data_IF_128151031301
#
_entry.id   IF_128151031301
#
_cell.length_a   1.000
_cell.length_b   1.000
_cell.length_c   1.000
_cell.angle_alpha   90.00
_cell.angle_beta   90.00
_cell.angle_gamma   90.00
#
_symmetry.space_group_name_H-M   'P 1'
#
loop_
_entity.id
_entity.type
_entity.pdbx_description
1 polymer ?
#
# COMPACT_ATOMS: atom_id res chain seq x y z
N UNK A 1 -10.22 16.26 -32.29
CA UNK A 1 -10.81 16.52 -31.01
C UNK A 1 -9.97 17.37 -30.44
N UNK A 2 -10.63 18.42 -30.18
CA UNK A 2 -10.65 19.30 -29.14
C UNK A 2 -10.58 18.21 -27.81
N UNK A 3 -9.35 18.73 -27.00
CA UNK A 3 -9.21 17.50 -26.24
C UNK A 3 -10.11 17.66 -24.77
N UNK A 4 -10.96 16.48 -24.14
CA UNK A 4 -11.76 16.47 -23.35
C UNK A 4 -11.56 17.99 -22.25
N UNK A 5 -12.72 18.60 -21.73
CA UNK A 5 -12.72 19.64 -20.59
C UNK A 5 -11.79 19.52 -19.59
N UNK A 6 -11.98 18.63 -18.95
CA UNK A 6 -10.68 17.87 -18.26
C UNK A 6 -9.08 18.26 -18.27
N UNK A 7 -9.05 17.70 -19.22
CA UNK A 7 -7.38 17.51 -20.00
C UNK A 7 -6.90 19.23 -20.17
N UNK A 8 -8.16 19.87 -21.09
CA UNK A 8 -7.78 21.25 -21.20
C UNK A 8 -7.34 22.41 -19.68
N UNK A 9 -8.21 21.92 -18.64
CA UNK A 9 -7.96 22.12 -16.98
C UNK A 9 -7.28 21.57 -16.32
N UNK A 10 -6.33 20.60 -16.79
CA UNK A 10 -5.27 20.28 -16.29
C UNK A 10 -4.15 20.80 -16.24
N UNK A 11 -4.34 20.71 -17.79
CA UNK A 11 -3.06 21.18 -18.49
C UNK A 11 -2.70 22.58 -18.31
N UNK A 12 -3.88 23.72 -18.12
CA UNK A 12 -4.42 24.94 -17.79
C UNK A 12 -3.50 25.07 -15.58
N UNK A 13 -3.71 24.24 -15.78
CA UNK A 13 -3.54 24.16 -14.14
C UNK A 13 -2.05 24.14 -13.75
N UNK A 14 -1.64 23.14 -14.75
CA UNK A 14 0.21 22.94 -15.01
C UNK A 14 0.77 24.09 -14.75
N UNK A 15 0.62 24.67 -15.98
CA UNK A 15 0.85 26.30 -16.75
C UNK A 15 0.73 27.36 -16.16
N UNK A 16 -0.42 27.24 -15.16
CA UNK A 16 -0.11 28.42 -13.65
C UNK A 16 0.75 28.01 -12.90
N UNK A 17 0.75 27.05 -12.59
CA UNK A 17 1.54 26.29 -11.14
C UNK A 17 3.24 26.35 -11.97
N UNK A 18 3.59 26.26 -12.95
CA UNK A 18 4.62 26.50 -13.58
C UNK A 18 4.69 28.05 -13.71
N UNK A 19 4.08 28.99 -13.95
CA UNK A 19 4.33 30.72 -14.44
C UNK A 19 4.51 30.90 -12.76
N UNK A 20 3.67 30.31 -11.56
CA UNK A 20 3.53 30.99 -10.50
C UNK A 20 5.13 30.41 -9.82
N UNK A 21 5.50 28.90 -9.98
CA UNK A 21 7.25 28.88 -9.61
C UNK A 21 8.07 29.50 -9.94
N UNK A 22 8.11 29.97 -11.59
CA UNK A 22 8.55 31.00 -12.07
C UNK A 22 8.94 32.16 -11.84
N UNK A 23 7.80 33.15 -11.03
CA UNK A 23 8.04 34.23 -10.32
C UNK A 23 8.22 34.28 -9.13
N UNK A 24 7.79 32.92 -8.57
CA UNK A 24 8.19 32.95 -6.93
C UNK A 24 9.77 33.07 -6.75
N UNK A 25 9.86 34.38 -6.45
CA UNK A 25 11.06 35.00 -5.52
C UNK A 25 11.54 34.48 -4.25
N UNK A 26 10.53 33.78 -3.93
CA UNK A 26 11.14 32.79 -2.76
C UNK A 26 11.46 31.52 -3.03
N UNK A 27 11.64 30.73 -3.95
CA UNK A 27 12.39 30.09 -4.08
C UNK A 27 14.06 30.49 -4.15
N UNK A 28 14.58 30.20 -2.77
CA UNK A 28 15.89 31.02 -2.54
C UNK A 28 16.92 29.60 -1.91
N UNK A 29 17.97 29.39 -1.30
CA UNK A 29 18.87 28.19 -1.55
C UNK A 29 18.57 27.72 -0.14
N UNK A 30 18.12 28.98 1.15
CA UNK A 30 17.66 28.51 2.48
C UNK A 30 16.28 27.72 2.58
N UNK A 31 14.82 27.90 1.28
CA UNK A 31 13.91 27.25 1.47
C UNK A 31 14.09 26.22 0.76
N UNK A 32 15.42 25.96 -0.29
CA UNK A 32 15.58 24.45 -0.39
C UNK A 32 15.95 23.66 0.66
N UNK A 33 17.29 23.91 1.64
CA UNK A 33 17.67 23.87 2.64
C UNK A 33 16.77 23.89 3.75
N UNK A 34 15.81 24.61 4.11
CA UNK A 34 14.70 24.29 4.93
C UNK A 34 13.81 23.40 4.56
N UNK A 35 12.95 22.67 3.04
CA UNK A 35 12.37 21.34 2.71
C UNK A 35 13.21 20.42 3.16
N UNK A 36 13.91 20.32 2.15
CA UNK A 36 15.42 19.00 2.94
C UNK A 36 15.36 19.06 4.31
N UNK A 37 16.17 19.78 4.96
CA UNK A 37 16.01 19.37 6.79
C UNK A 37 14.75 18.92 6.96
N UNK A 38 13.47 19.84 6.37
CA UNK A 38 12.02 18.99 6.48
C UNK A 38 12.12 17.89 6.44
N UNK A 39 12.40 17.56 5.12
CA UNK A 39 12.11 15.79 5.10
C UNK A 39 12.70 14.80 5.68
N UNK A 40 14.14 15.05 6.43
CA UNK A 40 14.80 14.40 7.16
C UNK A 40 13.94 14.61 8.93
N UNK A 41 13.88 15.14 8.92
CA UNK A 41 13.26 15.68 10.37
C UNK A 41 11.90 15.16 10.25
N UNK A 42 10.72 15.12 9.17
CA UNK A 42 9.47 14.16 9.18
C UNK A 42 10.10 12.66 8.80
N UNK A 43 11.27 12.46 8.60
CA UNK A 43 11.08 11.04 8.53
C UNK A 43 10.98 10.20 6.83
N UNK A 44 11.02 11.62 5.74
CA UNK A 44 10.48 11.47 4.73
C UNK A 44 11.69 10.99 4.34
N UNK A 45 12.68 9.74 4.12
CA UNK A 45 13.84 9.46 3.58
C UNK A 45 13.48 7.81 3.15
N UNK A 46 13.88 7.47 1.61
CA UNK A 46 14.51 6.20 1.55
C UNK A 46 16.18 6.30 1.60
N UNK A 47 16.06 5.59 2.84
CA UNK A 47 17.83 5.18 3.47
C UNK A 47 17.86 6.41 3.56
N UNK A 48 19.40 7.81 3.06
CA UNK A 48 19.83 8.83 2.79
C UNK A 48 19.22 9.65 2.18
N UNK A 49 18.14 9.65 1.30
CA UNK A 49 17.89 10.23 0.30
C UNK A 49 16.66 10.35 0.93
N UNK A 50 16.16 11.65 0.57
CA UNK A 50 14.87 12.43 0.66
C UNK A 50 13.79 12.20 -0.51
N UNK A 51 12.77 11.41 -0.06
CA UNK A 51 12.00 11.15 -0.92
C UNK A 51 11.06 12.06 -1.96
N UNK A 52 11.02 13.20 -2.19
CA UNK A 52 10.59 14.32 -2.79
C UNK A 52 11.70 15.32 -3.71
N UNK A 53 11.44 15.08 -5.34
CA UNK A 53 12.63 15.72 -5.72
C UNK A 53 12.19 16.93 -6.66
N UNK A 54 10.83 17.54 -6.73
CA UNK A 54 9.95 17.84 -7.47
C UNK A 54 9.13 18.67 -6.87
N UNK A 55 9.22 20.57 -7.04
CA UNK A 55 8.58 20.86 -6.36
C UNK A 55 6.81 20.96 -6.53
N UNK A 56 6.80 20.58 -8.27
CA UNK A 56 5.21 20.58 -8.79
C UNK A 56 5.24 19.24 -8.26
N UNK A 57 3.66 18.58 -7.77
CA UNK A 57 3.55 17.68 -7.55
C UNK A 57 2.51 17.29 -9.05
N UNK A 58 2.12 15.60 -8.57
CA UNK A 58 1.37 14.75 -9.66
C UNK A 58 -0.29 15.65 -9.66
N UNK A 59 -0.80 16.22 -10.70
CA UNK A 59 -1.97 16.99 -10.64
C UNK A 59 -2.65 15.80 -11.54
N UNK A 60 -4.41 15.50 -10.53
CA UNK A 60 -5.25 14.96 -11.44
C UNK A 60 -6.43 16.08 -11.02
N UNK A 61 -7.47 15.76 -12.25
CA UNK A 61 -8.53 16.43 -12.04
C UNK A 61 -9.19 15.43 -10.72
N UNK A 62 -10.54 15.98 -10.21
CA UNK A 62 -11.62 15.32 -9.63
C UNK A 62 -11.80 14.06 -10.42
N UNK A 63 -12.34 14.34 -11.32
CA UNK A 63 -12.94 13.24 -12.72
C UNK A 63 -11.49 11.99 -12.57
N UNK A 64 -10.39 12.81 -13.31
CA UNK A 64 -9.14 11.69 -13.13
C UNK A 64 -9.32 11.16 -11.64
N UNK A 65 -9.06 11.59 -10.93
CA UNK A 65 -8.95 10.47 -9.31
C UNK A 65 -10.11 9.79 -9.29
N UNK A 66 -11.42 10.23 -9.70
CA UNK A 66 -12.66 9.65 -9.37
C UNK A 66 -12.31 7.89 -10.23
N UNK A 67 -11.82 8.29 -11.91
CA UNK A 67 -11.42 6.95 -12.54
C UNK A 67 -10.77 5.97 -11.99
N UNK A 68 -9.55 6.92 -11.64
CA UNK A 68 -8.33 5.88 -10.96
C UNK A 68 -8.80 5.58 -9.98
N UNK A 69 -10.03 6.03 -8.90
CA UNK A 69 -10.33 4.97 -7.79
C UNK A 69 -11.08 3.87 -8.18
N UNK A 70 -12.41 3.97 -9.39
CA UNK A 70 -13.05 2.95 -9.77
C UNK A 70 -12.57 1.96 -10.52
N UNK A 71 -11.93 2.28 -10.91
CA UNK A 71 -11.05 1.26 -11.64
C UNK A 71 -10.04 0.30 -10.92
N UNK A 72 -9.46 1.09 -9.55
CA UNK A 72 -8.39 0.65 -8.78
C UNK A 72 -9.84 -0.69 -8.30
N UNK A 73 -10.71 -0.29 -7.38
CA UNK A 73 -11.91 -1.28 -6.90
C UNK A 73 -12.55 -1.87 -7.56
N UNK A 74 -12.43 -1.74 -9.28
CA UNK A 74 -12.89 -3.07 -9.99
C UNK A 74 -12.06 -3.86 -9.76
N UNK A 75 -10.62 -3.90 -10.26
CA UNK A 75 -9.49 -4.51 -10.43
C UNK A 75 -9.33 -5.22 -9.01
N UNK A 76 -9.54 -4.46 -8.14
CA UNK A 76 -9.34 -5.23 -6.78
C UNK A 76 -10.20 -6.59 -6.18
N UNK A 77 -11.47 -6.45 -7.03
CA UNK A 77 -12.76 -6.87 -6.42
C UNK A 77 -11.94 -8.17 -7.85
N UNK A 78 -11.65 -8.03 -8.67
CA UNK A 78 -11.42 -9.08 -9.84
C UNK A 78 -10.09 -9.81 -9.15
N UNK A 79 -9.27 -9.32 -8.08
CA UNK A 79 -7.88 -10.11 -7.62
C UNK A 79 -8.47 -11.24 -6.28
N UNK A 80 -9.92 -10.64 -5.85
CA UNK A 80 -10.42 -11.44 -4.60
C UNK A 80 -10.74 -12.49 -5.23
N UNK A 81 -11.52 -12.42 -6.73
CA UNK A 81 -12.15 -13.13 -7.68
C UNK A 81 -11.08 -14.85 -7.67
N UNK A 82 -10.08 -14.27 -8.39
CA UNK A 82 -8.81 -15.09 -8.61
C UNK A 82 -8.78 -15.44 -7.05
N UNK A 83 -8.24 -14.68 -6.00
CA UNK A 83 -7.78 -15.69 -5.06
C UNK A 83 -8.65 -16.75 -4.08
N UNK A 84 -10.67 -16.45 -4.83
CA UNK A 84 -11.24 -17.47 -4.45
C UNK A 84 -11.44 -18.56 -5.65
N UNK A 85 -11.50 -18.33 -6.70
CA UNK A 85 -10.79 -19.45 -7.30
C UNK A 85 -9.61 -20.35 -7.39
N UNK A 86 -8.64 -20.07 -6.90
CA UNK A 86 -7.16 -20.64 -6.37
C UNK A 86 -7.33 -21.27 -4.95
N UNK A 87 -8.26 -20.66 -3.70
CA UNK A 87 -8.24 -21.03 -2.55
C UNK A 87 -9.64 -22.80 -2.85
N UNK A 88 -10.18 -22.43 -4.20
CA UNK A 88 -11.60 -23.60 -4.38
C UNK A 88 -10.47 -24.92 -5.27
N UNK A 89 -9.72 -24.16 -5.90
CA UNK A 89 -8.74 -25.11 -6.95
C UNK A 89 -7.44 -24.82 -6.49
N UNK A 90 -6.43 -25.10 -5.74
CA UNK A 90 -5.51 -25.15 -5.37
C UNK A 90 -4.04 -25.20 -6.35
N UNK A 91 -4.76 -26.26 -7.38
CA UNK A 91 -3.62 -25.81 -8.69
C UNK A 91 -3.60 -25.22 -9.56
N UNK A 92 -4.39 -23.83 -9.08
CA UNK A 92 -4.23 -22.68 -9.87
C UNK A 92 -3.13 -21.96 -9.35
N UNK A 93 -2.80 -22.17 -7.99
CA UNK A 93 -1.71 -21.26 -7.90
C UNK A 93 -0.54 -21.81 -8.27
N UNK A 94 -0.34 -23.25 -8.86
CA UNK A 94 0.98 -22.97 -9.51
C UNK A 94 1.38 -22.20 -10.87
N UNK A 95 0.23 -22.20 -11.50
CA UNK A 95 -0.09 -21.09 -12.67
C UNK A 95 0.43 -19.64 -12.53
N UNK A 96 0.44 -18.89 -11.14
CA UNK A 96 0.79 -17.86 -10.75
C UNK A 96 2.08 -18.02 -10.11
N UNK A 97 2.89 -19.15 -10.51
CA UNK A 97 4.03 -19.38 -9.67
C UNK A 97 3.99 -19.15 -8.55
N UNK A 98 3.51 -19.46 -7.49
CA UNK A 98 3.29 -20.05 -6.11
C UNK A 98 4.59 -21.11 -5.76
N UNK A 99 5.58 -21.64 -4.90
CA UNK A 99 5.98 -22.75 -4.42
C UNK A 99 4.93 -23.75 -3.32
N UNK A 100 5.50 -24.48 -3.71
CA UNK A 100 4.87 -25.60 -2.39
C UNK A 100 4.98 -25.30 -1.25
N UNK A 101 5.60 -24.40 -0.71
CA UNK A 101 5.70 -23.74 0.43
C UNK A 101 4.93 -22.69 0.89
N UNK A 102 4.79 -21.41 -0.32
CA UNK A 102 3.90 -20.69 -0.43
C UNK A 102 2.65 -21.28 -0.83
N UNK A 103 2.21 -21.88 -0.99
CA UNK A 103 0.69 -23.09 -1.60
C UNK A 103 0.47 -23.24 0.04
N UNK A 104 1.68 -24.42 0.80
CA UNK A 104 0.88 -24.54 2.02
C UNK A 104 0.44 -23.23 2.89
N UNK A 105 1.39 -22.54 3.27
CA UNK A 105 1.08 -21.29 3.94
C UNK A 105 -0.32 -20.58 3.53
N UNK A 106 -0.46 -20.27 1.89
CA UNK A 106 -1.32 -19.23 1.47
C UNK A 106 -2.74 -19.94 1.94
N UNK A 107 -3.00 -21.73 2.20
CA UNK A 107 -3.86 -22.14 2.29
C UNK A 107 -4.96 -21.75 3.96
N UNK A 108 -3.53 -21.42 5.07
CA UNK A 108 -4.50 -21.63 6.46
C UNK A 108 -5.71 -20.42 6.30
N UNK A 109 -6.57 -20.58 7.14
CA UNK A 109 -7.48 -19.79 7.08
C UNK A 109 -6.78 -18.60 7.58
N UNK A 110 -6.77 -17.59 7.71
CA UNK A 110 -5.94 -16.21 8.42
C UNK A 110 -6.89 -15.58 9.33
N UNK A 111 -8.45 -16.22 9.53
CA UNK A 111 -9.75 -16.23 10.22
C UNK A 111 -10.44 -14.37 10.21
N UNK A 112 -9.86 -13.86 8.53
CA UNK A 112 -10.98 -13.06 7.78
C UNK A 112 -10.95 -13.08 6.73
N UNK A 113 -12.14 -12.32 5.82
CA UNK A 113 -12.58 -12.97 4.75
C UNK A 113 -11.67 -12.32 3.58
N UNK A 114 -10.70 -11.10 3.22
CA UNK A 114 -10.32 -10.43 2.22
C UNK A 114 -8.68 -11.47 2.27
N UNK A 115 -8.44 -11.31 1.33
CA UNK A 115 -6.88 -12.39 1.14
C UNK A 115 -5.82 -11.20 1.27
N UNK A 116 -5.90 -9.83 0.83
CA UNK A 116 -4.77 -8.48 1.22
C UNK A 116 -5.51 -7.47 1.59
N UNK A 117 -5.39 -7.00 2.78
CA UNK A 117 -5.95 -5.55 3.43
C UNK A 117 -5.23 -4.54 2.71
N UNK A 118 -4.30 -4.25 2.80
CA UNK A 118 -3.51 -3.23 2.55
C UNK A 118 -3.06 -3.39 1.03
N UNK A 119 -3.18 -2.83 0.12
CA UNK A 119 -2.76 -3.58 -1.23
C UNK A 119 -2.59 -1.57 -1.95
N UNK A 120 -1.40 -2.02 -3.35
CA UNK A 120 -1.08 -0.95 -3.78
C UNK A 120 -1.46 -1.56 -5.42
N UNK A 121 -2.03 -0.41 -6.40
CA UNK A 121 -2.64 -0.67 -7.74
C UNK A 121 -1.58 0.37 -8.51
N UNK A 122 -0.12 -0.03 -9.09
CA UNK A 122 0.74 0.84 -9.71
C UNK A 122 0.48 1.57 -11.10
N UNK A 123 0.28 2.28 -11.86
CA UNK A 123 -0.47 2.93 -12.83
C UNK A 123 0.26 3.84 -13.01
N UNK A 124 0.01 3.93 -14.17
CA UNK A 124 0.37 5.12 -15.79
C UNK A 124 -0.91 6.05 -15.87
N UNK A 125 -1.08 7.49 -15.16
CA UNK A 125 -2.28 7.88 -16.08
C UNK A 125 -2.13 9.18 -17.25
N UNK A 126 -2.33 8.73 -18.41
CA UNK A 126 -2.13 9.93 -19.16
C UNK A 126 -3.77 10.36 -19.72
N UNK A 127 -3.92 11.40 -19.38
CA UNK A 127 -5.45 12.10 -19.78
C UNK A 127 -6.75 11.24 -19.01
N UNK A 128 -7.27 10.26 -19.92
CA UNK A 128 -8.09 9.63 -18.90
C UNK A 128 -7.61 8.08 -19.26
N UNK A 129 -6.67 7.97 -19.71
CA UNK A 129 -5.95 6.49 -20.54
C UNK A 129 -5.49 6.10 -19.23
N UNK A 130 -5.64 5.05 -18.16
CA UNK A 130 -5.02 4.84 -16.67
C UNK A 130 -4.49 3.08 -16.97
N UNK A 131 -3.01 3.37 -16.91
CA UNK A 131 -2.76 1.66 -17.52
C UNK A 131 -2.29 0.70 -15.71
N UNK A 132 -2.71 -0.11 -15.73
CA UNK A 132 -1.50 -1.10 -14.50
C UNK A 132 -0.98 -1.51 -15.17
N UNK A 133 0.16 -1.56 -14.28
CA UNK A 133 1.30 -2.20 -14.11
C UNK A 133 1.95 -3.18 -12.68
N UNK A 134 1.18 -2.86 -11.57
CA UNK A 134 1.48 -3.89 -10.93
C UNK A 134 0.55 -4.22 -9.66
N UNK A 135 -0.08 -5.31 -9.17
CA UNK A 135 -0.13 -5.41 -7.88
C UNK A 135 0.85 -5.68 -6.67
N UNK A 136 0.73 -4.33 -5.76
CA UNK A 136 1.59 -4.91 -4.75
C UNK A 136 0.41 -5.44 -3.51
N UNK A 137 0.70 -6.80 -3.35
CA UNK A 137 -0.65 -7.06 -2.38
C UNK A 137 0.33 -7.67 -1.23
N UNK A 138 1.92 -7.51 -0.78
CA UNK A 138 2.61 -7.14 0.23
C UNK A 138 2.69 -5.85 0.64
N UNK A 139 1.73 -5.62 1.24
CA UNK A 139 2.14 -4.24 2.04
C UNK A 139 2.97 -3.05 1.74
N UNK A 140 2.51 -2.60 0.62
CA UNK A 140 3.26 -1.75 0.04
C UNK A 140 4.00 -0.52 0.87
N UNK A 141 5.13 0.30 0.50
CA UNK A 141 5.88 1.44 1.51
C UNK A 141 5.43 2.78 0.98
N UNK A 142 5.90 3.76 1.84
CA UNK A 142 5.62 5.37 1.23
C UNK A 142 3.99 5.66 1.72
N UNK A 143 3.10 4.75 2.66
CA UNK A 143 2.06 5.05 2.53
C UNK A 143 2.04 6.28 3.19
N UNK A 144 2.45 7.16 4.75
CA UNK A 144 2.89 8.11 4.99
C UNK A 144 3.51 9.44 4.19
N UNK A 145 4.33 8.82 3.68
CA UNK A 145 5.23 9.89 2.38
C UNK A 145 4.55 10.98 2.48
N UNK A 146 3.21 10.97 1.39
CA UNK A 146 2.43 11.71 0.51
C UNK A 146 2.17 12.98 1.36
N UNK A 147 1.61 12.73 2.96
CA UNK A 147 0.95 13.44 3.75
C UNK A 147 1.80 14.54 4.05
N UNK A 148 2.95 13.76 4.80
CA UNK A 148 4.03 14.74 5.13
C UNK A 148 4.74 15.61 3.86
N UNK A 149 4.84 15.45 2.87
CA UNK A 149 5.36 15.90 1.45
C UNK A 149 4.48 17.09 1.00
N UNK A 150 2.81 17.17 1.07
CA UNK A 150 1.99 17.73 0.61
C UNK A 150 2.45 18.85 1.90
N UNK A 151 2.63 18.44 3.40
CA UNK A 151 2.66 19.57 4.65
C UNK A 151 4.21 20.74 4.11
N UNK A 152 4.81 19.97 3.76
CA UNK A 152 6.16 20.67 3.86
C UNK A 152 5.87 21.49 2.31
N UNK A 153 5.78 20.97 0.84
CA UNK A 153 5.16 21.87 -0.25
C UNK A 153 4.35 22.72 -0.16
N UNK A 154 3.55 22.70 1.05
CA UNK A 154 2.77 23.91 1.35
C UNK A 154 3.08 25.30 1.56
N UNK A 155 4.73 25.03 2.39
CA UNK A 155 5.75 26.28 2.47
C UNK A 155 5.96 27.20 1.19
N UNK A 156 5.89 26.29 -0.06
CA UNK A 156 6.12 26.66 -1.14
C UNK A 156 5.23 27.88 -1.28
N UNK A 157 5.53 29.15 -1.70
CA UNK A 157 4.49 30.59 -2.38
C UNK A 157 3.79 29.86 -3.55
N UNK A 158 3.99 29.39 -4.32
CA UNK A 158 3.52 28.36 -5.51
C UNK A 158 2.57 28.00 -4.92
N UNK A 159 2.54 27.30 -4.25
CA UNK A 159 1.70 26.42 -4.02
C UNK A 159 -0.05 26.73 -2.87
N UNK A 160 0.51 27.73 -2.47
CA UNK A 160 -0.19 28.70 -1.39
C UNK A 160 -0.88 29.45 -2.36
N UNK A 161 -0.38 29.96 -2.89
CA UNK A 161 -1.04 30.92 -4.36
C UNK A 161 -2.10 30.20 -5.09
N UNK A 162 -1.69 29.23 -5.31
CA UNK A 162 -1.98 28.03 -6.07
C UNK A 162 -3.77 27.42 -5.75
N UNK A 163 -3.16 26.96 -4.49
CA UNK A 163 -4.44 26.82 -3.21
C UNK A 163 -5.50 27.87 -3.07
N UNK A 164 -4.97 29.28 -3.30
CA UNK A 164 -6.27 30.13 -3.80
C UNK A 164 -7.33 29.92 -4.92
N UNK A 165 -6.76 29.50 -5.77
CA UNK A 165 -7.25 29.39 -7.41
C UNK A 165 -8.08 27.92 -7.01
N UNK A 166 -7.19 26.74 -6.76
CA UNK A 166 -7.96 25.49 -6.89
C UNK A 166 -8.14 24.69 -5.79
N UNK A 167 -9.25 23.89 -5.75
CA UNK A 167 -9.47 23.07 -4.22
C UNK A 167 -8.40 22.59 -4.42
N UNK A 168 -7.36 22.26 -3.66
CA UNK A 168 -6.49 20.81 -3.23
C UNK A 168 -7.59 19.79 -2.22
N UNK A 169 -7.18 18.64 -2.18
CA UNK A 169 -7.57 17.75 -1.23
C UNK A 169 -6.65 17.31 -0.67
N UNK A 170 -6.21 16.45 0.44
CA UNK A 170 -5.51 16.31 1.29
C UNK A 170 -6.07 14.38 1.72
N UNK A 171 -5.28 13.40 1.18
CA UNK A 171 -5.48 12.49 1.74
C UNK A 171 -4.94 11.83 3.04
N UNK A 172 -5.80 11.35 3.95
CA UNK A 172 -5.46 10.96 5.15
C UNK A 172 -5.08 8.89 4.95
N UNK A 173 -3.89 8.90 4.62
CA UNK A 173 -3.79 7.12 4.11
C UNK A 173 -3.53 6.53 5.61
N UNK A 174 -2.95 6.84 6.37
CA UNK A 174 -2.36 6.35 7.76
C UNK A 174 -3.56 6.25 8.64
N UNK A 175 -4.73 6.74 8.37
CA UNK A 175 -6.02 6.98 9.14
C UNK A 175 -6.57 5.77 8.54
N UNK A 176 -6.89 5.56 7.31
CA UNK A 176 -7.61 4.54 6.61
C UNK A 176 -6.38 2.99 7.09
N UNK A 177 -5.22 3.04 7.11
CA UNK A 177 -4.28 1.94 7.76
C UNK A 177 -5.35 1.67 8.99
N UNK A 178 -4.84 2.58 9.45
CA UNK A 178 -5.49 1.82 11.10
C UNK A 178 -6.39 1.59 11.47
N UNK A 179 -7.68 2.20 10.41
CA UNK A 179 -8.86 1.50 10.32
C UNK A 179 -8.80 0.20 9.80
N UNK A 180 -8.23 -0.20 8.66
CA UNK A 180 -8.29 -1.37 8.24
C UNK A 180 -7.77 -2.68 9.14
N UNK A 181 -6.64 -2.41 10.12
CA UNK A 181 -5.78 -2.85 10.92
C UNK A 181 -7.19 -3.28 12.00
N UNK A 182 -7.53 -2.37 12.90
CA UNK A 182 -8.78 -2.72 14.02
C UNK A 182 -9.79 -3.09 13.00
N UNK A 183 -10.53 -3.20 11.96
CA UNK A 183 -11.33 -3.85 11.16
C UNK A 183 -11.41 -5.37 11.26
N UNK A 184 -9.77 -5.45 10.83
CA UNK A 184 -9.19 -6.55 10.31
C UNK A 184 -9.21 -7.58 11.76
N UNK A 185 -9.06 -6.52 12.72
CA UNK A 185 -8.80 -7.58 14.12
C UNK A 185 -10.36 -7.90 14.33
N UNK A 186 -10.77 -7.30 14.61
CA UNK A 186 -12.69 -7.06 15.04
C UNK A 186 -13.31 -8.78 14.20
N UNK A 187 -12.97 -8.69 12.47
CA UNK A 187 -13.12 -9.63 12.13
C UNK A 187 -12.73 -11.28 12.52
N UNK A 188 -11.18 -10.87 12.45
CA UNK A 188 -10.83 -12.24 13.13
C UNK A 188 -11.44 -12.39 14.36
N UNK A 189 -12.08 -12.12 15.24
CA UNK A 189 -12.60 -12.01 16.43
C UNK A 189 -11.50 -11.58 17.84
N UNK A 190 -10.97 -10.33 17.23
CA UNK A 190 -10.29 -9.63 18.42
C UNK A 190 -11.24 -8.82 19.32
N UNK A 191 -11.11 -8.24 19.90
CA UNK A 191 -11.62 -7.50 20.72
C UNK A 191 -10.99 -6.17 21.12
N UNK A 192 -11.37 -4.68 22.08
CA UNK A 192 -10.71 -3.87 22.29
C UNK A 192 -9.67 -2.92 21.48
N UNK A 193 -8.68 -2.74 22.34
CA UNK A 193 -7.26 -1.94 21.27
C UNK A 193 -6.17 -3.54 21.54
N UNK A 194 -6.16 -3.56 20.12
CA UNK A 194 -4.85 -4.46 20.07
C UNK A 194 -3.69 -4.02 20.51
N UNK A 195 -2.69 -4.41 20.79
CA UNK A 195 -1.37 -4.58 20.41
C UNK A 195 -0.58 -4.93 19.17
N UNK A 196 0.25 -3.83 18.65
CA UNK A 196 0.56 -4.08 17.04
C UNK A 196 1.91 -4.33 17.14
N UNK A 197 2.46 -5.01 16.26
CA UNK A 197 4.00 -5.48 15.81
C UNK A 197 3.94 -4.81 14.40
N UNK A 198 4.50 -3.79 14.00
CA UNK A 198 5.02 -3.79 12.67
C UNK A 198 6.60 -4.53 12.36
N UNK A 199 6.80 -5.36 11.67
CA UNK A 199 7.48 -6.78 11.58
C UNK A 199 8.20 -6.68 10.37
N UNK A 200 9.06 -5.75 10.59
CA UNK A 200 10.50 -5.69 9.24
C UNK A 200 11.88 -6.39 9.24
N UNK A 201 12.13 -6.07 8.40
CA UNK A 201 14.23 -6.55 8.51
C UNK A 201 14.33 -5.19 9.30
N UNK A 202 15.67 -5.35 9.81
CA UNK A 202 16.01 -4.04 10.70
C UNK A 202 17.34 -3.32 9.71
N UNK A 203 17.59 -2.10 9.53
CA UNK A 203 18.21 -1.26 8.90
C UNK A 203 18.09 -1.05 7.50
N UNK A 204 16.70 -1.38 7.21
CA UNK A 204 15.87 -1.03 5.92
C UNK A 204 15.52 0.91 5.42
N UNK A 205 15.93 1.07 4.39
CA UNK A 205 15.83 2.29 3.91
C UNK A 205 14.47 2.90 4.25
N UNK A 206 13.29 1.87 4.59
CA UNK A 206 11.98 2.43 4.77
C UNK A 206 11.82 2.60 6.56
N UNK A 207 12.73 2.53 7.01
CA UNK A 207 12.33 2.11 8.49
C UNK A 207 11.80 3.77 8.91
N UNK A 208 12.33 4.72 8.67
CA UNK A 208 11.74 5.78 9.03
C UNK A 208 10.01 5.99 9.09
N UNK A 209 9.17 4.86 7.73
CA UNK A 209 7.92 4.81 7.50
C UNK A 209 7.44 4.48 9.00
N UNK A 210 7.85 3.36 9.54
CA UNK A 210 7.39 2.74 10.34
C UNK A 210 7.40 3.15 11.94
N UNK A 211 8.48 4.42 11.93
CA UNK A 211 8.32 4.79 13.30
C UNK A 211 6.95 6.13 13.18
N UNK A 212 7.21 6.67 11.92
CA UNK A 212 5.70 7.73 11.91
C UNK A 212 4.71 6.47 12.18
N UNK A 213 4.58 5.63 11.29
CA UNK A 213 3.45 4.49 11.66
C UNK A 213 2.83 4.48 13.17
N UNK A 214 4.03 3.73 13.90
CA UNK A 214 4.35 3.11 15.52
C UNK A 214 3.44 4.35 16.32
N UNK A 215 4.51 5.87 15.71
CA UNK A 215 3.98 7.04 16.84
C UNK A 215 2.62 7.22 16.10
N UNK A 216 2.20 7.09 15.17
CA UNK A 216 0.63 7.69 14.91
C UNK A 216 -0.20 6.66 15.79
N UNK A 217 -0.47 5.57 15.68
CA UNK A 217 -1.43 4.51 15.84
C UNK A 217 -1.27 4.52 17.37
N UNK A 218 0.23 4.69 18.16
CA UNK A 218 0.35 4.90 20.05
C UNK A 218 -0.61 6.40 20.30
N UNK A 219 -0.34 7.35 19.34
CA UNK A 219 -1.17 8.66 19.28
C UNK A 219 -2.92 8.60 19.50
N UNK A 220 -3.06 7.49 18.91
CA UNK A 220 -4.45 7.20 18.98
C UNK A 220 -5.05 6.35 19.76
N UNK A 221 -4.27 5.55 20.69
CA UNK A 221 -4.69 4.64 21.92
C UNK A 221 -4.72 3.05 21.39
N UNK A 222 -3.79 2.77 20.41
CA UNK A 222 -3.13 1.31 20.00
C UNK A 222 -1.91 1.43 20.02
N UNK A 223 -1.04 0.29 21.25
CA UNK A 223 -0.04 0.16 21.29
C UNK A 223 0.35 -0.44 20.35
N UNK A 224 2.05 0.07 19.95
CA UNK A 224 2.89 -0.51 18.40
C UNK A 224 4.10 -0.77 19.04
N UNK A 225 4.66 -1.63 18.57
CA UNK A 225 6.55 -2.06 18.10
C UNK A 225 6.81 -2.26 16.98
N UNK A 226 7.89 -1.90 17.18
CA UNK A 226 8.63 -2.36 15.54
C UNK A 226 9.73 -3.24 15.69
N UNK A 227 9.47 -4.58 15.22
CA UNK A 227 10.30 -5.89 15.65
C UNK A 227 10.83 -6.35 14.17
N UNK A 228 12.07 -7.13 14.27
CA UNK A 228 12.55 -7.81 13.59
C UNK A 228 11.37 -9.60 13.80
N UNK A 229 11.74 -10.76 12.65
CA UNK A 229 11.32 -11.72 12.54
C UNK A 229 12.49 -12.12 14.29
N UNK A 230 14.04 -12.19 14.16
CA UNK A 230 14.64 -12.88 15.62
C UNK A 230 14.28 -12.17 16.88
N UNK A 231 13.63 -11.22 16.75
CA UNK A 231 12.95 -10.67 18.35
C UNK A 231 11.50 -11.56 18.54
N UNK A 232 11.07 -12.51 17.63
CA UNK A 232 9.94 -12.88 18.45
C UNK A 232 9.87 -14.11 18.71
N UNK A 233 9.38 -14.17 19.76
CA UNK A 233 8.91 -15.45 20.42
C UNK A 233 7.77 -16.21 20.79
N UNK A 234 7.12 -17.27 20.77
CA UNK A 234 5.78 -18.21 20.75
C UNK A 234 6.39 -18.97 21.65
N UNK A 235 5.00 -18.53 23.09
CA UNK A 235 5.22 -19.05 23.78
C UNK A 235 3.67 -19.16 25.17
N UNK A 236 2.88 -20.31 25.21
CA UNK A 236 1.98 -20.30 25.59
C UNK A 236 0.86 -19.89 25.00
N UNK A 237 0.86 -20.13 23.78
CA UNK A 237 -0.33 -19.78 23.08
C UNK A 237 -0.15 -17.81 22.80
N UNK A 238 1.05 -17.51 22.97
CA UNK A 238 1.04 -15.78 22.92
C UNK A 238 2.29 -15.35 22.08
N UNK A 239 2.53 -14.82 20.94
CA UNK A 239 3.56 -14.04 20.15
C UNK A 239 3.61 -13.46 21.25
N UNK A 240 5.36 -12.88 20.97
CA UNK A 240 5.72 -11.84 22.15
C UNK A 240 6.74 -11.32 21.84
N UNK A 241 7.54 -10.39 22.14
CA UNK A 241 8.94 -9.36 21.97
C UNK A 241 9.25 -8.93 23.08
N UNK A 242 10.07 -9.89 24.13
CA UNK A 242 10.29 -9.97 25.64
C UNK A 242 8.92 -9.81 26.41
N UNK A 243 8.73 -8.21 27.18
CA UNK A 243 7.12 -8.13 27.85
C UNK A 243 6.05 -7.97 27.19
N UNK A 244 6.36 -7.54 25.61
CA UNK A 244 5.40 -7.25 24.88
C UNK A 244 4.50 -8.17 24.10
N UNK A 245 3.14 -8.56 24.63
CA UNK A 245 1.88 -9.70 23.96
C UNK A 245 1.69 -8.60 22.49
N UNK A 246 1.86 -9.21 21.87
CA UNK A 246 1.47 -9.32 20.30
C UNK A 246 -0.04 -9.72 19.93
N UNK A 247 -0.82 -8.84 19.35
CA UNK A 247 -2.46 -9.49 19.00
C UNK A 247 -2.48 -9.00 17.52
N UNK A 248 -1.79 -8.08 16.44
CA UNK A 248 -1.68 -8.06 15.78
C UNK A 248 -0.35 -8.03 15.03
N UNK A 249 0.19 -8.42 13.98
CA UNK A 249 1.33 -8.38 13.21
C UNK A 249 0.76 -7.40 11.64
N UNK A 250 1.59 -6.19 11.77
CA UNK A 250 1.81 -5.60 10.62
C UNK A 250 2.43 -6.23 9.55
N UNK A 251 2.81 -7.27 8.60
CA UNK A 251 3.90 -7.78 8.45
C UNK A 251 4.34 -6.86 7.44
N UNK A 252 5.74 -6.40 7.43
CA UNK A 252 6.25 -5.47 6.36
C UNK A 252 7.19 -6.58 5.70
N UNK A 253 8.06 -7.69 6.26
CA UNK A 253 8.85 -8.10 5.53
C UNK A 253 8.03 -9.10 4.45
N UNK A 254 9.15 -9.06 3.40
CA UNK A 254 8.08 -9.99 2.16
C UNK A 254 8.59 -11.22 2.35
N UNK A 255 6.85 -11.97 1.81
CA UNK A 255 7.41 -13.33 2.56
C UNK A 255 8.36 -14.57 1.69
N UNK A 256 8.93 -14.38 0.11
CA UNK A 256 9.82 -15.04 -0.21
C UNK A 256 11.14 -15.27 0.66
N UNK A 257 11.69 -13.79 1.03
CA UNK A 257 12.93 -13.41 1.93
C UNK A 257 12.67 -13.95 3.23
N UNK A 258 11.55 -13.99 3.94
CA UNK A 258 10.98 -14.53 5.02
C UNK A 258 11.17 -15.93 5.13
N UNK A 259 10.67 -17.04 4.20
CA UNK A 259 10.75 -17.99 3.57
C UNK A 259 12.28 -18.86 3.63
N UNK A 260 13.08 -17.88 2.90
CA UNK A 260 14.86 -18.13 2.56
C UNK A 260 15.16 -18.01 3.73
N UNK A 261 15.25 -17.42 4.70
CA UNK A 261 15.84 -17.22 6.34
C UNK A 261 15.23 -18.43 7.08
N UNK A 262 13.89 -18.49 7.70
CA UNK A 262 13.52 -19.35 8.60
C UNK A 262 12.80 -20.59 8.05
N UNK A 263 12.79 -21.50 9.00
CA UNK A 263 11.87 -22.91 8.69
C UNK A 263 10.38 -22.45 9.24
N UNK A 264 9.57 -23.87 9.32
CA UNK A 264 8.67 -23.91 9.28
C UNK A 264 8.12 -23.76 11.13
N UNK A 265 9.35 -23.96 11.38
CA UNK A 265 9.22 -23.83 13.56
C UNK A 265 9.27 -22.67 14.09
N UNK A 266 9.56 -21.18 12.96
CA UNK A 266 9.42 -19.81 13.63
C UNK A 266 8.45 -19.43 14.28
N UNK A 267 8.47 -18.99 15.17
CA UNK A 267 7.66 -18.15 16.20
C UNK A 267 6.01 -17.52 15.57
N UNK A 268 6.44 -16.93 14.62
CA UNK A 268 5.51 -16.14 13.85
C UNK A 268 4.36 -16.95 13.01
N UNK A 269 5.25 -18.16 12.59
CA UNK A 269 4.40 -19.16 11.79
C UNK A 269 3.61 -20.28 12.37
N UNK A 270 4.23 -20.43 13.56
CA UNK A 270 3.60 -21.20 14.73
C UNK A 270 2.03 -20.59 15.01
N UNK A 271 2.71 -19.25 15.13
CA UNK A 271 1.51 -18.06 16.24
C UNK A 271 0.31 -18.34 15.32
N UNK A 272 0.72 -17.82 13.30
CA UNK A 272 -0.27 -18.02 12.64
C UNK A 272 -1.05 -18.70 12.65
N UNK A 273 -0.52 -20.14 12.38
CA UNK A 273 -0.92 -21.47 12.36
C UNK A 273 -1.94 -22.07 13.45
N UNK A 274 -1.82 -21.68 14.53
CA UNK A 274 -2.82 -21.87 15.79
C UNK A 274 -3.58 -20.77 15.94
N UNK A 275 -4.01 -20.18 14.97
CA UNK A 275 -4.98 -19.03 15.26
C UNK A 275 -4.44 -17.85 16.36
N UNK A 276 -3.35 -17.84 17.18
CA UNK A 276 -2.65 -16.88 18.26
C UNK A 276 -2.51 -15.24 18.11
N UNK A 277 -2.40 -15.05 16.69
CA UNK A 277 -2.34 -13.81 16.31
C UNK A 277 -2.78 -13.40 14.84
N UNK A 278 -3.74 -12.25 14.85
CA UNK A 278 -4.26 -11.83 13.58
C UNK A 278 -2.97 -11.25 12.94
N UNK A 279 -2.28 -12.03 11.68
CA UNK A 279 -1.23 -11.38 11.03
C UNK A 279 -1.97 -10.37 9.40
N UNK A 280 -1.93 -9.45 9.44
CA UNK A 280 -2.90 -8.38 8.64
C UNK A 280 -1.56 -8.96 7.20
N UNK A 281 -2.61 -9.00 5.90
CA UNK A 281 -2.00 -9.06 4.71
C UNK A 281 -0.89 -10.59 5.20
N UNK A 282 -1.88 -11.70 5.61
CA UNK A 282 -0.92 -12.90 5.67
C UNK A 282 -0.25 -13.77 4.31
N UNK A 283 0.36 -14.83 4.47
CA UNK A 283 0.87 -15.59 3.63
C UNK A 283 -0.47 -15.38 2.42
N UNK A 284 -1.43 -15.89 2.70
CA UNK A 284 -2.68 -15.63 1.39
C UNK A 284 -1.91 -14.55 0.83
N UNK A 285 -2.16 -13.41 0.84
CA UNK A 285 -2.04 -12.59 -0.28
C UNK A 285 -0.87 -12.63 -1.24
N UNK A 286 -0.15 -13.24 -1.34
CA UNK A 286 0.88 -13.98 -1.81
C UNK A 286 0.31 -14.35 -3.56
N UNK A 287 -0.83 -15.20 -3.12
CA UNK A 287 -1.69 -15.39 -4.29
C UNK A 287 -2.01 -14.68 -5.82
N UNK A 288 -2.45 -13.31 -5.12
CA UNK A 288 -2.23 -12.13 -5.96
C UNK A 288 -1.13 -11.23 -6.13
N UNK A 289 -0.11 -11.33 -4.96
CA UNK A 289 0.97 -10.55 -5.28
C UNK A 289 1.76 -10.66 -6.40
N UNK A 290 1.93 -12.11 -7.05
CA UNK A 290 2.46 -12.64 -8.27
C UNK A 290 2.36 -11.59 -9.21
N UNK A 291 2.88 -11.27 -10.43
CA UNK A 291 2.65 -10.67 -12.10
C UNK A 291 1.77 -11.76 -13.19
N UNK A 292 1.71 -12.85 -12.76
CA UNK A 292 1.39 -13.58 -13.29
C UNK A 292 -0.51 -13.59 -12.89
N UNK A 293 -0.96 -12.82 -12.09
CA UNK A 293 -1.98 -12.94 -11.51
C UNK A 293 -2.87 -11.55 -12.75
N UNK A 294 -1.79 -10.93 -13.15
CA UNK A 294 -2.52 -9.92 -14.37
C UNK A 294 -2.85 -10.58 -15.38
N UNK A 295 -1.86 -11.97 -16.21
CA UNK A 295 -2.44 -13.01 -16.90
C UNK A 295 -3.57 -13.85 -16.76
N UNK A 296 -3.58 -14.00 -15.87
CA UNK A 296 -5.08 -14.14 -15.61
C UNK A 296 -6.66 -13.77 -15.89
N UNK A 297 -6.24 -12.28 -15.24
CA UNK A 297 -6.86 -11.16 -16.03
C UNK A 297 -7.51 -10.92 -17.49
N UNK A 298 -6.46 -11.25 -18.27
CA UNK A 298 -6.59 -10.91 -19.18
C UNK A 298 -6.75 -12.79 -20.81
N UNK A 299 -6.52 -13.54 -19.86
CA UNK A 299 -6.98 -14.93 -20.48
C UNK A 299 -8.55 -14.98 -20.46
N UNK A 300 -8.89 -15.25 -21.45
CA UNK A 300 -10.17 -15.80 -22.13
C UNK A 300 -10.61 -16.82 -21.65
N UNK A 301 -9.71 -17.74 -21.00
CA UNK A 301 -10.35 -18.96 -20.22
C UNK A 301 -10.90 -18.84 -19.36
N UNK A 302 -10.47 -17.66 -18.22
CA UNK A 302 -11.22 -17.44 -16.76
C UNK A 302 -11.98 -15.92 -16.83
N UNK A 303 -12.41 -15.61 -18.10
CA UNK A 303 -13.15 -14.30 -18.59
C UNK A 303 -14.57 -14.72 -17.92
N UNK A 304 -15.22 -15.73 -17.76
CA UNK A 304 -16.23 -16.32 -16.63
C UNK A 304 -16.42 -15.55 -15.49
N UNK A 305 -15.05 -15.37 -14.65
CA UNK A 305 -15.01 -15.23 -13.61
C UNK A 305 -15.75 -14.08 -13.11
N UNK A 306 -15.45 -12.94 -14.22
CA UNK A 306 -15.50 -11.43 -14.42
C UNK A 306 -17.10 -10.81 -14.89
N UNK A 307 -17.50 -9.85 -14.06
CA UNK A 307 -18.97 -9.23 -14.16
C UNK A 307 -18.62 -8.82 -16.01
N UNK A 308 -19.68 -8.27 -16.67
CA UNK A 308 -19.62 -6.95 -17.60
C UNK A 308 -18.65 -5.67 -17.65
N UNK A 309 -19.04 -5.12 -16.23
CA UNK A 309 -18.03 -3.70 -15.49
C UNK A 309 -16.71 -4.68 -15.92
N UNK A 310 -16.59 -5.53 -14.91
CA UNK A 310 -15.06 -5.63 -15.08
C UNK A 310 -14.50 -6.35 -15.89
N UNK A 311 -15.02 -6.78 -16.58
CA UNK A 311 -14.29 -7.28 -17.87
C UNK A 311 -14.08 -6.03 -19.21
N UNK A 312 -15.23 -4.36 -18.81
CA UNK A 312 -15.04 -3.87 -19.76
C UNK A 312 -13.37 -2.54 -18.91
N UNK A 313 -13.36 -2.94 -17.42
CA UNK A 313 -12.28 -2.07 -16.55
C UNK A 313 -10.74 -3.60 -17.16
N UNK A 314 -10.70 -4.24 -17.30
CA UNK A 314 -9.61 -5.39 -17.34
C UNK A 314 -8.93 -4.98 -19.14
N UNK A 315 -10.37 -5.11 -20.01
CA UNK A 315 -10.15 -4.64 -21.33
C UNK A 315 -9.21 -2.87 -21.48
N UNK A 316 -9.95 -2.16 -20.71
CA UNK A 316 -9.64 -0.81 -20.51
C UNK A 316 -8.40 -0.83 -19.85
N UNK A 317 -7.54 -0.95 -18.93
CA UNK A 317 -6.86 -0.58 -17.82
C UNK A 317 -5.48 -1.93 -17.80
N UNK A 318 -5.75 -2.51 -18.38
CA UNK A 318 -4.45 -4.01 -18.47
C UNK A 318 -4.24 -3.92 -19.68
N UNK A 319 -2.54 -3.63 -20.04
CA UNK A 319 -2.20 -4.32 -21.14
C UNK A 319 -2.31 -5.31 -21.69
N UNK A 320 -2.66 -5.66 -22.66
CA UNK A 320 -2.65 -6.94 -23.29
C UNK A 320 -1.41 -7.78 -23.39
N UNK A 321 -1.63 -8.93 -23.72
CA UNK A 321 -0.44 -9.39 -24.43
C UNK A 321 0.04 -9.36 -25.64
N UNK A 322 0.37 -8.79 -26.14
CA UNK A 322 0.90 -9.30 -27.90
C UNK A 322 1.80 -10.51 -28.08
#
# INVERSE_FOLDING_TARGET
MEGAPDRQMRDKAIREYHELLAADKGLTPDLFHRLKSGMTTMRLLHGTRAVGVSLRPHFLTRRQYDLLADYSQTLFSTFNKITEAMLANPELMSLVGLTERETRWAEVDPGYAMPAITTRLDAFVNGDEIKYVEYNAENPSSLPDQAGLNQLLFEVKAMQQFSEHYRLHQFRPMAGLLKALLATFEEWGGSGAPHVAILDWADLPTQGEFVILRNYFASHGVPTIICTPDELEYQDGRLIREDFKIDVVYKRVIIHEFFEKYDDSHPLLKAYLNHDVCMVNCFRCKMVHKKAGFEILTDELYRHWYSAKELEVIEKTVPGRE
#
